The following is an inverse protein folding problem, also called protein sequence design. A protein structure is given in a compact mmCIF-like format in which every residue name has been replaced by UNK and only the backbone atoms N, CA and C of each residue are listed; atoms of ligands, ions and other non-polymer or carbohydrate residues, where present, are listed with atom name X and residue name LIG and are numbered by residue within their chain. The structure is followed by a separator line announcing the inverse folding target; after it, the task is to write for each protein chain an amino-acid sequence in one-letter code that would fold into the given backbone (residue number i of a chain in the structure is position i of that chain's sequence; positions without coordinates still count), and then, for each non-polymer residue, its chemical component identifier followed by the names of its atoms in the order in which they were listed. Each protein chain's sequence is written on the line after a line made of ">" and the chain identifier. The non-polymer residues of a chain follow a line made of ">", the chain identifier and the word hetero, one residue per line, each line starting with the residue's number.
data_IF_126325049100
#
_entry.id   IF_126325049100
#
_cell.length_a   1.000
_cell.length_b   1.000
_cell.length_c   1.000
_cell.angle_alpha   90.00
_cell.angle_beta   90.00
_cell.angle_gamma   90.00
#
_symmetry.space_group_name_H-M   'P 1'
#
loop_
_entity.id
_entity.type
_entity.pdbx_description
1 polymer ?
#
# COMPACT_ATOMS: atom_id res chain seq x y z
N UNK A 1 26.33 16.70 17.48
CA UNK A 1 24.76 16.77 18.35
C UNK A 1 24.03 17.39 16.69
N UNK A 2 23.16 16.59 15.97
CA UNK A 2 21.68 16.47 15.46
C UNK A 2 20.52 15.98 15.40
N UNK A 3 19.70 16.30 16.17
CA UNK A 3 18.57 15.29 16.43
C UNK A 3 18.05 15.81 15.38
N UNK A 4 17.05 14.79 14.42
CA UNK A 4 16.27 14.41 13.81
C UNK A 4 15.29 15.43 13.01
N UNK A 5 15.37 15.45 11.69
CA UNK A 5 14.14 15.04 10.73
C UNK A 5 13.25 14.61 11.02
N UNK A 6 12.66 14.46 12.28
CA UNK A 6 11.38 13.34 12.76
C UNK A 6 10.52 14.00 11.62
N UNK A 7 9.58 13.02 10.44
CA UNK A 7 9.38 13.41 9.10
C UNK A 7 7.63 13.18 10.26
N UNK A 8 7.16 14.20 10.65
CA UNK A 8 5.79 14.28 11.34
C UNK A 8 5.06 12.98 11.13
N UNK A 9 5.19 11.92 12.03
CA UNK A 9 3.73 10.86 11.55
C UNK A 9 2.76 11.43 11.08
N UNK A 10 2.09 11.86 9.84
CA UNK A 10 0.57 12.65 9.27
C UNK A 10 -0.07 11.62 10.57
N UNK A 11 -0.94 12.00 10.73
CA UNK A 11 -2.38 11.52 11.33
C UNK A 11 -3.09 11.60 10.53
N UNK A 12 -3.94 10.11 10.39
CA UNK A 12 -5.00 9.90 9.52
C UNK A 12 -6.20 10.62 9.69
N UNK A 13 -6.74 11.61 8.63
CA UNK A 13 -7.72 12.26 8.67
C UNK A 13 -9.04 11.98 9.17
N UNK A 14 -9.93 12.37 9.99
CA UNK A 14 -11.26 11.58 10.39
C UNK A 14 -12.05 11.01 9.01
N UNK A 15 -12.22 11.85 7.67
CA UNK A 15 -12.61 10.73 6.57
C UNK A 15 -11.99 9.71 5.83
N UNK A 16 -10.86 9.12 6.55
CA UNK A 16 -10.46 8.02 5.78
C UNK A 16 -11.14 6.72 6.14
N UNK A 17 -11.45 6.03 5.55
CA UNK A 17 -12.67 4.89 6.14
C UNK A 17 -11.51 3.83 6.21
N UNK A 18 -12.32 3.18 7.41
CA UNK A 18 -11.58 1.90 8.22
C UNK A 18 -12.11 1.11 7.70
N UNK A 19 -11.27 -0.07 6.88
CA UNK A 19 -12.40 -1.54 6.45
C UNK A 19 -12.45 -2.20 7.02
N UNK A 20 -13.19 -3.15 6.93
CA UNK A 20 -13.65 -4.17 8.03
C UNK A 20 -12.21 -5.70 6.92
N UNK A 21 -11.50 -6.14 7.93
CA UNK A 21 -10.37 -7.23 7.16
C UNK A 21 -10.43 -8.57 8.26
N UNK A 22 -11.07 -9.79 6.76
CA UNK A 22 -11.48 -11.24 7.51
C UNK A 22 -10.49 -12.16 6.93
N UNK A 23 -9.55 -12.39 7.89
CA UNK A 23 -8.29 -13.70 7.40
C UNK A 23 -8.88 -14.66 7.54
N UNK A 24 -8.72 -15.99 6.76
CA UNK A 24 -9.12 -17.32 7.17
C UNK A 24 -7.71 -18.02 6.73
N UNK A 25 -7.67 -19.23 7.35
CA UNK A 25 -6.69 -20.37 7.36
C UNK A 25 -6.83 -21.69 8.02
N UNK A 26 -6.68 -22.80 7.81
CA UNK A 26 -6.24 -23.81 8.11
C UNK A 26 -6.07 -24.04 9.34
N UNK A 27 -7.42 -24.64 10.32
CA UNK A 27 -6.82 -24.72 11.32
C UNK A 27 -6.10 -26.26 11.81
N UNK A 28 -5.94 -26.53 12.72
CA UNK A 28 -4.90 -27.67 12.76
C UNK A 28 -5.19 -29.16 12.25
N UNK A 29 -6.35 -29.84 12.46
CA UNK A 29 -7.17 -30.70 11.39
C UNK A 29 -7.36 -29.94 10.06
N UNK A 30 -6.91 -29.24 9.73
CA UNK A 30 -7.10 -28.99 7.79
C UNK A 30 -8.57 -28.17 7.24
N UNK A 31 -9.23 -27.91 8.11
CA UNK A 31 -10.38 -27.30 8.09
C UNK A 31 -10.25 -25.67 7.85
N UNK A 32 -11.15 -24.67 7.41
CA UNK A 32 -11.25 -23.74 6.96
C UNK A 32 -11.83 -22.91 8.46
N UNK A 33 -11.31 -21.93 8.85
CA UNK A 33 -11.04 -21.34 10.39
C UNK A 33 -11.17 -19.36 9.81
N UNK A 34 -11.98 -18.56 10.74
CA UNK A 34 -11.33 -17.64 10.59
C UNK A 34 -9.87 -17.13 11.31
N UNK A 35 -8.97 -16.59 11.10
CA UNK A 35 -8.10 -15.88 11.50
C UNK A 35 -8.05 -14.38 12.54
N UNK A 36 -8.81 -13.70 11.68
CA UNK A 36 -8.83 -12.77 12.35
C UNK A 36 -9.77 -11.73 11.60
N UNK A 37 -10.97 -11.17 12.20
CA UNK A 37 -12.39 -10.61 11.72
C UNK A 37 -12.21 -8.94 12.63
N UNK A 38 -11.74 -7.75 11.94
CA UNK A 38 -11.59 -6.58 12.69
C UNK A 38 -11.00 -6.10 11.60
N UNK A 39 -10.92 -4.28 12.05
CA UNK A 39 -10.84 -3.13 11.11
C UNK A 39 -9.35 -3.91 10.59
N UNK A 40 -8.98 -3.16 9.27
CA UNK A 40 -7.75 -3.24 9.11
C UNK A 40 -6.61 -2.57 9.44
N UNK A 41 -5.72 -3.17 10.45
CA UNK A 41 -4.48 -2.28 11.00
C UNK A 41 -3.55 -1.35 9.84
N UNK A 42 -3.44 -1.88 8.87
CA UNK A 42 -2.59 -1.58 7.54
C UNK A 42 -2.71 -0.68 6.94
N UNK A 43 -2.73 0.79 7.24
CA UNK A 43 -3.38 1.95 7.14
C UNK A 43 -2.18 2.65 7.14
N UNK A 44 -2.20 4.02 6.22
CA UNK A 44 -1.10 4.82 6.24
C UNK A 44 -1.42 6.22 5.49
N UNK A 45 -1.11 7.00 5.76
CA UNK A 45 -1.36 8.37 5.15
C UNK A 45 -0.08 8.97 4.30
N UNK A 46 -0.45 9.32 2.88
CA UNK A 46 0.45 9.02 1.87
C UNK A 46 1.20 10.61 1.57
N UNK A 47 2.39 10.91 1.73
CA UNK A 47 2.61 12.24 0.95
C UNK A 47 2.51 13.06 2.27
N UNK A 48 2.85 12.69 3.23
CA UNK A 48 2.68 13.75 4.27
C UNK A 48 0.58 13.99 4.50
N UNK A 49 -0.28 13.65 3.59
CA UNK A 49 -1.44 14.29 3.56
C UNK A 49 -2.60 13.72 4.53
N UNK A 50 -3.28 13.98 5.84
CA UNK A 50 -3.85 13.22 6.44
C UNK A 50 -5.20 12.61 5.49
N UNK A 51 -5.80 12.92 4.11
CA UNK A 51 -6.77 12.70 3.36
C UNK A 51 -6.44 12.30 2.22
N UNK A 52 -5.31 11.35 2.10
CA UNK A 52 -4.52 10.10 0.85
C UNK A 52 -4.09 9.20 1.63
N UNK A 53 -4.80 8.07 1.57
CA UNK A 53 -4.10 7.00 2.48
C UNK A 53 -4.45 5.16 1.48
N UNK A 54 -3.19 5.14 1.70
CA UNK A 54 -3.60 3.27 1.44
C UNK A 54 -4.03 2.30 2.77
N UNK A 55 -4.93 1.73 2.66
CA UNK A 55 -4.89 0.49 2.96
C UNK A 55 -5.08 -0.84 2.40
N UNK A 56 -3.96 -1.37 3.19
CA UNK A 56 -3.23 -2.79 2.58
C UNK A 56 -4.42 -4.02 3.19
N UNK A 57 -4.43 -4.98 2.47
CA UNK A 57 -5.18 -6.30 3.30
C UNK A 57 -4.47 -7.73 2.82
N UNK A 58 -3.72 -7.86 1.64
CA UNK A 58 -3.17 -8.85 1.43
C UNK A 58 -1.57 -8.48 1.14
N UNK A 59 -0.57 -9.18 1.24
CA UNK A 59 0.43 -9.19 0.39
C UNK A 59 0.86 -10.43 0.36
N UNK A 60 1.34 -11.05 -0.95
CA UNK A 60 2.18 -12.14 -1.54
C UNK A 60 3.66 -11.74 -1.81
N UNK A 61 4.78 -12.42 -1.38
CA UNK A 61 5.66 -12.44 -2.24
C UNK A 61 6.49 -12.73 -3.16
N UNK A 62 5.55 -13.80 -3.54
CA UNK A 62 5.92 -14.70 -5.07
C UNK A 62 4.77 -15.33 -5.10
N UNK A 63 4.44 -15.89 -6.27
CA UNK A 63 3.30 -16.37 -7.09
C UNK A 63 4.27 -17.82 -7.42
N UNK A 64 3.45 -19.06 -7.41
CA UNK A 64 2.35 -19.47 -6.53
C UNK A 64 2.31 -19.02 -5.08
N UNK A 65 1.53 -18.66 -4.34
CA UNK A 65 1.34 -18.23 -2.57
C UNK A 65 1.38 -19.74 -2.06
N UNK A 66 2.45 -19.81 -0.78
CA UNK A 66 1.74 -20.60 0.46
C UNK A 66 0.85 -20.30 1.15
N UNK A 67 -0.10 -20.82 1.59
CA UNK A 67 -0.97 -20.42 2.54
C UNK A 67 -1.39 -21.63 4.04
N UNK A 68 0.08 -22.54 3.67
CA UNK A 68 -0.08 -24.12 4.88
C UNK A 68 0.05 -23.12 6.28
N UNK A 69 -0.31 -24.21 7.01
CA UNK A 69 -0.59 -23.60 8.59
C UNK A 69 1.05 -22.92 9.33
N UNK A 70 1.77 -23.25 8.61
CA UNK A 70 3.16 -22.81 8.97
C UNK A 70 3.49 -21.18 8.24
N UNK A 71 2.91 -20.94 7.84
CA UNK A 71 3.03 -19.25 6.91
C UNK A 71 2.13 -18.55 7.81
N UNK A 72 1.62 -18.67 9.12
CA UNK A 72 0.31 -17.55 10.00
C UNK A 72 0.69 -16.77 10.03
N UNK A 73 1.55 -16.01 9.72
CA UNK A 73 1.97 -14.46 10.01
C UNK A 73 1.30 -13.77 9.36
N UNK A 74 1.01 -12.86 9.39
CA UNK A 74 0.45 -11.50 8.57
C UNK A 74 0.81 -10.82 7.68
N UNK A 75 1.10 -11.27 6.08
CA UNK A 75 2.22 -10.95 5.67
C UNK A 75 1.97 -9.09 5.61
N UNK A 76 0.85 -8.50 5.71
CA UNK A 76 0.88 -7.19 5.77
C UNK A 76 1.60 -6.33 7.44
N UNK A 77 1.91 -7.22 8.52
CA UNK A 77 3.03 -7.06 9.35
C UNK A 77 4.24 -6.51 9.40
N UNK A 78 4.31 -6.09 8.12
CA UNK A 78 5.85 -4.72 7.86
C UNK A 78 4.91 -3.78 7.04
N UNK A 79 6.44 -2.67 7.39
CA UNK A 79 5.95 -1.08 6.78
C UNK A 79 5.16 -1.41 5.59
N UNK A 80 3.99 -0.47 5.41
CA UNK A 80 3.62 0.12 4.07
C UNK A 80 4.79 0.27 3.20
N UNK A 81 5.19 -0.70 1.67
CA UNK A 81 5.83 0.12 0.74
C UNK A 81 4.55 0.65 -0.12
N UNK A 82 4.99 1.06 -0.98
CA UNK A 82 3.64 1.61 -2.53
C UNK A 82 4.25 1.01 -3.44
N UNK A 83 5.64 0.50 -4.09
CA UNK A 83 5.86 -0.81 -4.95
C UNK A 83 5.24 -1.84 -4.36
N UNK A 84 4.74 -3.19 -4.91
CA UNK A 84 4.51 -4.50 -4.34
C UNK A 84 5.85 -5.15 -4.48
N UNK A 85 5.84 -5.92 -3.93
CA UNK A 85 7.26 -6.84 -3.84
C UNK A 85 7.09 -7.67 -5.11
N UNK A 86 8.46 -7.94 -5.54
CA UNK A 86 9.00 -8.57 -6.69
C UNK A 86 8.59 -10.06 -6.75
N UNK A 87 7.90 -9.92 -8.36
CA UNK A 87 7.04 -11.36 -8.32
C UNK A 87 5.59 -11.49 -7.23
N UNK A 88 5.64 -10.66 -6.45
CA UNK A 88 4.59 -10.95 -5.75
C UNK A 88 3.08 -10.07 -6.26
N UNK A 89 2.52 -9.63 -4.99
CA UNK A 89 1.56 -9.04 -5.28
C UNK A 89 1.15 -7.86 -4.03
N UNK A 90 0.13 -7.08 -4.14
CA UNK A 90 -0.69 -6.53 -2.92
C UNK A 90 -1.96 -5.99 -3.55
N UNK A 91 -2.34 -6.31 -2.31
CA UNK A 91 -4.40 -6.16 -2.23
C UNK A 91 -4.77 -5.09 -1.36
N UNK A 92 -4.89 -3.79 -1.93
CA UNK A 92 -5.27 -2.83 -1.78
C UNK A 92 -6.25 -1.42 -1.84
N UNK A 93 -6.80 -0.80 -1.13
CA UNK A 93 -7.91 0.32 -1.38
C UNK A 93 -6.38 1.40 -1.32
N UNK A 94 -6.69 2.59 -2.25
CA UNK A 94 -5.86 3.95 -2.14
C UNK A 94 -7.27 4.81 -2.28
N UNK A 95 -7.24 5.80 -1.15
CA UNK A 95 -8.44 6.92 -1.26
C UNK A 95 -7.69 8.27 -1.20
N UNK A 96 -7.42 8.57 -2.30
CA UNK A 96 -7.18 9.51 -3.38
C UNK A 96 -8.49 11.42 -2.29
N UNK A 97 -7.45 12.21 -2.26
CA UNK A 97 -8.14 13.75 -1.92
C UNK A 97 -8.58 13.86 -3.56
N UNK A 98 -9.20 14.88 -3.54
CA UNK A 98 -9.16 15.70 -5.51
C UNK A 98 -7.73 16.23 -5.38
N UNK A 99 -7.76 16.12 -6.87
CA UNK A 99 -6.39 16.21 -7.85
C UNK A 99 -5.85 17.53 -7.74
N UNK A 100 -6.56 18.86 -7.45
CA UNK A 100 -6.33 19.77 -6.70
C UNK A 100 -5.68 20.21 -5.55
N UNK A 101 -5.60 18.86 -4.77
CA UNK A 101 -4.93 18.74 -3.62
C UNK A 101 -3.19 17.94 -3.49
N UNK A 102 -3.18 17.03 -4.52
CA UNK A 102 -2.14 15.96 -4.33
C UNK A 102 -1.52 16.32 -5.87
N UNK A 103 -1.65 16.68 -6.81
CA UNK A 103 -1.23 16.66 -7.85
C UNK A 103 0.54 17.48 -8.00
N UNK A 104 0.43 18.68 -7.52
CA UNK A 104 1.26 19.74 -7.71
C UNK A 104 2.46 19.31 -6.70
N UNK A 105 1.74 18.62 -5.58
CA UNK A 105 2.54 17.73 -4.70
C UNK A 105 3.64 16.87 -4.78
N UNK A 106 2.34 15.92 -5.93
CA UNK A 106 3.08 14.26 -6.51
C UNK A 106 3.79 15.11 -7.67
N UNK A 107 3.96 15.73 -8.04
CA UNK A 107 4.91 16.08 -9.55
C UNK A 107 6.09 16.55 -8.68
N UNK A 108 5.86 17.69 -7.95
CA UNK A 108 7.47 17.55 -7.12
C UNK A 108 8.33 16.83 -6.15
N UNK A 109 7.39 15.71 -5.81
CA UNK A 109 8.04 14.72 -5.09
C UNK A 109 8.73 13.90 -6.04
N UNK A 110 7.56 13.45 -7.22
CA UNK A 110 8.35 12.27 -8.15
C UNK A 110 10.03 13.32 -8.73
N UNK A 111 9.88 14.92 -9.36
CA UNK A 111 11.45 15.10 -9.75
C UNK A 111 12.51 15.09 -8.67
N UNK A 112 11.63 15.02 -7.41
CA UNK A 112 13.15 15.11 -6.01
C UNK A 112 13.31 13.39 -5.80
N UNK A 113 12.37 12.59 -6.23
CA UNK A 113 12.46 11.17 -6.16
C UNK A 113 12.90 10.29 -7.36
N UNK A 114 13.58 10.81 -7.92
CA UNK A 114 14.56 10.11 -8.70
C UNK A 114 15.48 8.61 -8.35
N UNK A 115 15.61 8.83 -6.89
CA UNK A 115 16.07 7.81 -5.90
C UNK A 115 15.47 7.09 -4.28
N UNK A 116 14.23 7.64 -4.64
CA UNK A 116 13.35 7.28 -3.66
C UNK A 116 12.63 5.43 -3.71
N UNK A 117 12.84 4.87 -3.06
CA UNK A 117 13.04 3.21 -3.07
C UNK A 117 11.64 2.86 -3.07
N UNK A 118 10.39 3.95 -2.30
CA UNK A 118 9.41 3.55 -2.38
C UNK A 118 8.41 3.49 -3.31
N UNK A 119 8.75 4.15 -4.16
CA UNK A 119 8.59 3.80 -5.81
C UNK A 119 10.08 3.40 -6.53
N UNK A 120 9.86 2.09 -6.63
CA UNK A 120 11.22 1.55 -7.35
C UNK A 120 10.81 2.28 -9.16
N UNK A 121 11.85 3.31 -9.84
CA UNK A 121 11.09 3.70 -10.67
C UNK A 121 10.48 2.69 -11.79
N UNK A 122 9.50 2.86 -11.93
CA UNK A 122 8.49 2.25 -12.52
C UNK A 122 8.82 2.77 -13.78
N UNK A 123 9.10 1.65 -15.00
CA UNK A 123 9.78 2.09 -16.14
C UNK A 123 9.42 2.60 -16.82
N UNK A 124 9.33 4.26 -16.82
CA UNK A 124 8.91 5.12 -18.42
C UNK A 124 9.19 4.75 -19.60
N UNK A 125 8.65 4.14 -19.93
CA UNK A 125 8.85 3.52 -21.42
C UNK A 125 7.79 4.31 -22.35
N UNK A 126 8.54 5.35 -22.96
CA UNK A 126 7.74 5.85 -23.85
C UNK A 126 7.21 6.56 -23.47
N UNK A 127 6.91 8.23 -24.14
CA UNK A 127 5.88 8.95 -23.61
C UNK A 127 4.69 8.89 -22.82
N UNK A 128 4.91 8.67 -21.43
CA UNK A 128 3.38 8.82 -20.32
C UNK A 128 2.70 9.86 -21.04
N UNK A 129 0.78 8.95 -20.89
CA UNK A 129 0.13 10.13 -21.62
C UNK A 129 -0.49 10.83 -20.13
N UNK A 130 0.36 10.80 -19.14
CA UNK A 130 -0.13 11.65 -17.54
C UNK A 130 1.71 11.62 -16.88
N UNK A 131 2.09 12.19 -15.85
CA UNK A 131 2.86 12.42 -15.02
C UNK A 131 2.67 11.11 -14.52
N UNK A 132 1.84 10.66 -13.74
CA UNK A 132 1.98 10.10 -12.37
C UNK A 132 1.91 8.38 -12.95
N UNK A 133 1.34 8.34 -14.29
CA UNK A 133 1.29 6.72 -14.89
C UNK A 133 2.68 6.03 -15.06
N UNK A 134 2.09 4.91 -14.33
CA UNK A 134 3.60 4.34 -14.52
C UNK A 134 3.38 2.43 -14.70
N UNK A 135 4.36 1.79 -15.51
CA UNK A 135 4.66 0.27 -15.17
C UNK A 135 5.76 -0.04 -14.61
N UNK A 136 5.04 -1.16 -14.16
CA UNK A 136 5.84 -2.16 -12.89
C UNK A 136 5.96 -3.58 -13.69
N UNK A 137 6.93 -4.56 -13.91
CA UNK A 137 6.61 -6.30 -13.53
C UNK A 137 6.23 -6.28 -12.09
N UNK A 138 5.08 -6.00 -11.46
CA UNK A 138 3.97 -6.40 -10.32
C UNK A 138 2.79 -6.33 -10.80
N UNK A 139 1.91 -6.78 -9.69
CA UNK A 139 0.64 -7.16 -10.41
C UNK A 139 -0.12 -6.87 -8.92
N UNK A 140 -1.15 -5.27 -9.34
CA UNK A 140 -1.62 -4.39 -8.55
C UNK A 140 -3.13 -4.82 -8.13
N UNK A 141 -4.04 -4.81 -7.18
CA UNK A 141 -4.80 -4.95 -7.13
C UNK A 141 -5.63 -3.81 -6.27
N UNK A 142 -5.75 -2.49 -6.57
CA UNK A 142 -6.34 -1.02 -6.21
C UNK A 142 -7.71 -0.78 -6.40
N UNK A 143 -8.44 -0.40 -5.80
CA UNK A 143 -9.87 -0.23 -5.55
C UNK A 143 -9.70 1.11 -5.55
N UNK A 144 -9.71 2.13 -6.48
CA UNK A 144 -10.34 3.71 -6.17
C UNK A 144 -11.17 4.02 -5.98
N UNK A 145 -11.86 4.23 -4.73
CA UNK A 145 -13.02 5.26 -4.60
C UNK A 145 -13.22 7.02 -4.00
N UNK A 146 -14.21 7.30 -4.92
CA UNK A 146 -14.07 9.08 -4.76
C UNK A 146 -15.38 9.13 -3.49
N UNK A 147 -15.06 10.50 -3.35
CA UNK A 147 -15.86 11.26 -2.60
C UNK A 147 -16.31 12.05 -2.93
#
# INVERSE_FOLDING_TARGET
>A
MNRSKLHSETALGPDIKRFRRIVTRHNAQGRSAILSDEASPHIMPLMGMPNFAVTDFWKAESAPVDNSVGTSQDPCGVPIQIAPPAGGSVFRVTEFPSEKHWAAPADAMAESSATNETAQPASRIGGSRHPHMHRTRTLDYAIVTFR
#
